data_IF_303113839368
#
_entry.id   IF_303113839368
#
_cell.length_a   1.000
_cell.length_b   1.000
_cell.length_c   1.000
_cell.angle_alpha   90.00
_cell.angle_beta   90.00
_cell.angle_gamma   90.00
#
_symmetry.space_group_name_H-M   'P 1'
#
loop_
_entity.id
_entity.type
_entity.pdbx_description
1 polymer ?
#
# COMPACT_ATOMS: atom_id res chain seq x y z
N UNK A 1 -21.55 10.06 18.69
CA UNK A 1 -22.64 11.03 18.01
C UNK A 1 -22.27 11.46 16.61
N UNK A 2 -23.42 11.18 15.54
CA UNK A 2 -23.49 11.34 13.99
C UNK A 2 -23.17 12.82 13.95
N UNK A 3 -22.46 13.80 13.39
CA UNK A 3 -22.30 15.05 13.62
C UNK A 3 -22.88 15.05 11.87
N UNK A 4 -23.74 15.99 12.12
CA UNK A 4 -24.69 16.52 10.74
C UNK A 4 -23.47 17.21 9.32
N UNK A 5 -23.82 16.58 8.63
CA UNK A 5 -22.82 17.16 7.61
C UNK A 5 -23.31 17.91 6.65
N UNK A 6 -23.33 19.07 6.95
CA UNK A 6 -24.14 20.56 6.13
C UNK A 6 -23.87 20.59 4.32
N UNK A 7 -24.71 20.48 3.77
CA UNK A 7 -24.50 20.62 2.66
C UNK A 7 -23.88 22.58 2.07
N UNK A 8 -23.14 23.09 2.79
CA UNK A 8 -22.26 24.23 2.65
C UNK A 8 -21.64 24.28 3.57
N UNK A 9 -20.21 24.70 3.39
CA UNK A 9 -19.80 25.03 1.81
C UNK A 9 -19.64 24.22 0.67
N UNK A 10 -19.88 23.97 -0.64
CA UNK A 10 -19.55 23.54 -2.18
C UNK A 10 -17.75 23.60 -1.96
N UNK A 11 -17.30 22.75 -2.42
CA UNK A 11 -16.09 22.30 -2.04
C UNK A 11 -15.92 21.34 -3.70
N UNK A 12 -14.80 21.83 -4.66
CA UNK A 12 -14.58 21.64 -5.66
C UNK A 12 -13.37 21.30 -5.94
N UNK A 13 -12.62 20.12 -6.26
CA UNK A 13 -11.05 19.85 -6.83
C UNK A 13 -11.48 19.29 -7.89
N UNK A 14 -10.80 19.83 -8.99
CA UNK A 14 -10.29 19.68 -10.18
C UNK A 14 -8.95 18.99 -10.65
N UNK A 15 -8.25 17.93 -10.79
CA UNK A 15 -7.47 17.41 -10.96
C UNK A 15 -6.90 16.93 -12.44
N UNK A 16 -5.71 17.39 -12.92
CA UNK A 16 -5.29 17.46 -14.57
C UNK A 16 -3.50 17.17 -14.48
N UNK A 17 -3.56 16.42 -14.78
CA UNK A 17 -2.04 15.70 -14.91
C UNK A 17 -0.67 16.21 -13.92
N UNK A 18 0.02 17.24 -13.83
CA UNK A 18 0.48 17.67 -12.87
C UNK A 18 0.30 18.70 -12.11
N UNK A 19 -1.00 19.51 -12.50
CA UNK A 19 -2.14 20.29 -11.78
C UNK A 19 -2.80 20.29 -11.26
N UNK A 20 -3.80 21.16 -10.00
CA UNK A 20 -4.86 20.97 -9.92
C UNK A 20 -5.57 22.63 -9.07
N UNK A 21 -6.68 22.41 -9.04
CA UNK A 21 -7.58 23.62 -8.86
C UNK A 21 -8.66 22.92 -7.76
N UNK A 22 -8.48 24.12 -6.17
CA UNK A 22 -9.71 23.44 -5.37
C UNK A 22 -10.32 25.20 -5.41
N UNK A 23 -11.62 24.89 -5.23
CA UNK A 23 -12.65 25.57 -4.98
C UNK A 23 -13.80 25.73 -3.46
N UNK A 24 -13.19 26.65 -2.77
CA UNK A 24 -14.07 26.14 -1.19
C UNK A 24 -14.96 27.64 -1.50
N UNK A 25 -16.17 26.83 -1.41
CA UNK A 25 -17.42 28.23 -1.14
C UNK A 25 -17.32 29.22 -1.85
N UNK A 26 -16.98 28.65 -3.55
CA UNK A 26 -16.96 30.15 -4.80
C UNK A 26 -16.22 30.72 -4.29
N UNK A 27 -14.63 30.73 -3.62
CA UNK A 27 -13.63 31.70 -3.14
C UNK A 27 -13.12 31.17 -4.60
N UNK A 28 -12.15 32.11 -5.20
CA UNK A 28 -10.79 31.99 -6.26
C UNK A 28 -10.01 30.70 -6.25
N UNK A 29 -9.90 30.03 -6.97
CA UNK A 29 -9.58 28.94 -7.14
C UNK A 29 -8.31 28.67 -6.62
N UNK A 30 -7.86 28.08 -6.03
CA UNK A 30 -6.50 27.40 -4.85
C UNK A 30 -5.99 26.61 -6.11
N UNK A 31 -4.30 26.94 -6.36
CA UNK A 31 -3.93 26.11 -7.48
C UNK A 31 -3.05 25.16 -6.53
N UNK A 32 -2.82 23.50 -6.77
CA UNK A 32 -1.94 22.79 -6.30
C UNK A 32 -0.77 22.53 -7.47
N UNK A 33 0.46 21.83 -7.48
CA UNK A 33 0.78 20.85 -8.23
C UNK A 33 1.28 19.94 -7.69
N UNK A 34 2.33 18.84 -8.23
CA UNK A 34 2.61 17.64 -7.70
C UNK A 34 3.06 16.89 -9.50
N UNK A 35 3.52 16.08 -9.11
CA UNK A 35 4.63 15.23 -10.15
C UNK A 35 3.99 14.27 -10.75
N UNK A 36 2.48 13.87 -10.44
CA UNK A 36 1.45 13.83 -11.07
C UNK A 36 -0.10 13.22 -9.89
N UNK A 37 -0.99 12.82 -10.61
CA UNK A 37 -2.50 12.82 -10.29
C UNK A 37 -2.54 12.85 -8.72
N UNK A 38 -1.88 11.78 -8.55
CA UNK A 38 -1.62 11.04 -6.97
C UNK A 38 -1.29 12.19 -6.21
N UNK A 39 -0.10 12.79 -6.38
CA UNK A 39 0.60 13.90 -5.25
C UNK A 39 -0.13 15.40 -5.55
N UNK A 40 -1.14 15.36 -6.62
CA UNK A 40 -1.96 16.62 -7.00
C UNK A 40 -3.38 16.55 -6.00
N UNK A 41 -3.51 15.42 -5.80
CA UNK A 41 -5.07 14.89 -5.05
C UNK A 41 -4.50 14.96 -3.66
N UNK A 42 -3.47 14.67 -3.48
CA UNK A 42 -3.01 14.60 -1.67
C UNK A 42 -2.59 15.73 -1.42
N UNK A 43 -2.24 17.03 -2.49
CA UNK A 43 -2.32 17.99 -2.08
C UNK A 43 -3.68 19.02 -1.67
N UNK A 44 -4.38 18.54 -3.01
CA UNK A 44 -6.08 18.95 -2.87
C UNK A 44 -6.46 19.00 -1.39
N UNK A 45 -6.40 17.33 -1.00
CA UNK A 45 -7.10 16.71 -0.29
C UNK A 45 -6.33 17.68 1.21
N UNK A 46 -5.17 18.18 1.38
CA UNK A 46 -4.59 18.65 2.51
C UNK A 46 -5.37 20.21 2.91
N UNK A 47 -5.40 20.50 1.57
CA UNK A 47 -6.23 22.09 1.23
C UNK A 47 -7.36 21.69 2.07
N UNK A 48 -8.55 20.99 1.45
CA UNK A 48 -10.08 20.72 2.15
C UNK A 48 -9.97 20.38 3.47
N UNK A 49 -8.31 19.81 3.75
CA UNK A 49 -8.66 19.33 5.13
C UNK A 49 -8.63 20.49 6.21
N UNK A 50 -7.43 21.20 6.00
CA UNK A 50 -7.50 22.62 6.72
C UNK A 50 -8.58 23.09 6.79
N UNK A 51 -9.76 23.45 5.50
CA UNK A 51 -10.27 24.48 5.52
C UNK A 51 -11.64 23.58 6.44
N UNK A 52 -11.36 22.52 6.42
CA UNK A 52 -12.66 21.48 7.64
C UNK A 52 -12.22 21.25 8.71
N UNK A 53 -11.34 21.71 9.30
CA UNK A 53 -10.76 22.01 10.37
C UNK A 53 -11.29 23.22 10.97
N UNK A 54 -10.77 24.12 10.38
CA UNK A 54 -10.81 25.86 10.79
C UNK A 54 -12.43 26.20 10.56
N UNK A 55 -13.41 25.41 9.97
CA UNK A 55 -15.06 25.25 9.80
C UNK A 55 -15.35 24.38 11.13
N UNK A 56 -14.60 24.00 12.24
CA UNK A 56 -15.28 22.63 13.07
C UNK A 56 -16.05 22.07 12.66
N UNK A 57 -16.13 21.37 10.65
CA UNK A 57 -17.50 20.44 10.65
C UNK A 57 -16.99 20.20 9.21
N UNK A 58 -17.27 18.72 8.68
CA UNK A 58 -17.35 18.11 7.70
C UNK A 58 -17.78 18.94 6.44
N UNK A 59 -17.23 18.56 5.41
CA UNK A 59 -17.41 19.14 4.12
C UNK A 59 -17.70 18.05 2.84
N UNK A 60 -18.76 18.07 2.23
CA UNK A 60 -18.39 17.59 1.01
C UNK A 60 -17.97 17.85 -0.28
N UNK A 61 -17.02 16.90 -0.54
CA UNK A 61 -16.27 17.71 -1.98
C UNK A 61 -16.53 16.58 -3.08
N UNK A 62 -17.12 17.70 -4.36
CA UNK A 62 -16.88 16.97 -5.72
C UNK A 62 -15.26 16.97 -6.13
N UNK A 63 -14.71 15.49 -6.53
CA UNK A 63 -13.58 15.71 -7.12
C UNK A 63 -13.65 14.80 -8.62
N UNK A 64 -13.34 16.45 -9.44
CA UNK A 64 -13.46 15.51 -11.07
C UNK A 64 -11.84 15.37 -11.33
N UNK A 65 -11.80 14.18 -11.90
CA UNK A 65 -10.51 13.77 -12.79
C UNK A 65 -10.60 13.28 -14.06
N UNK A 66 -9.77 13.28 -14.77
CA UNK A 66 -10.13 12.85 -15.97
C UNK A 66 -10.82 11.79 -16.56
N UNK A 67 -11.27 11.12 -16.06
CA UNK A 67 -12.01 9.80 -15.99
C UNK A 67 -13.02 9.68 -15.33
N UNK A 68 -13.21 10.31 -13.97
CA UNK A 68 -14.02 9.61 -13.21
C UNK A 68 -14.11 11.19 -12.24
N UNK A 69 -15.48 11.31 -11.63
CA UNK A 69 -15.96 12.18 -10.70
C UNK A 69 -16.59 11.62 -9.42
N UNK A 70 -15.58 11.40 -8.17
CA UNK A 70 -16.36 11.49 -7.07
C UNK A 70 -16.73 12.28 -6.35
N UNK A 71 -17.56 11.85 -5.49
CA UNK A 71 -18.24 12.74 -3.99
C UNK A 71 -17.27 12.24 -2.34
N UNK A 72 -16.89 13.15 -1.76
CA UNK A 72 -16.38 12.47 -0.58
C UNK A 72 -16.83 13.32 0.39
N UNK A 73 -16.41 12.95 1.64
CA UNK A 73 -17.19 13.62 2.60
C UNK A 73 -15.48 13.90 3.75
N UNK A 74 -15.20 14.78 4.00
CA UNK A 74 -13.74 15.14 5.16
C UNK A 74 -14.25 15.89 6.03
N UNK A 75 -13.35 15.11 7.53
CA UNK A 75 -14.08 15.83 8.30
C UNK A 75 -12.99 16.61 9.05
N UNK A 76 -12.88 17.24 10.18
CA UNK A 76 -12.32 18.23 10.68
C UNK A 76 -10.87 16.95 10.94
N UNK A 77 -11.27 16.25 11.67
CA UNK A 77 -10.29 15.11 12.32
C UNK A 77 -9.37 14.44 11.11
N UNK A 78 -9.16 15.07 9.78
CA UNK A 78 -8.66 14.59 8.29
C UNK A 78 -9.83 13.50 8.32
N UNK A 79 -10.53 12.45 8.34
CA UNK A 79 -11.26 11.40 7.79
C UNK A 79 -11.57 11.84 6.48
N UNK A 80 -11.21 11.17 5.38
CA UNK A 80 -12.01 11.25 4.27
C UNK A 80 -13.01 10.12 4.08
N UNK A 81 -13.91 9.96 3.52
CA UNK A 81 -15.27 8.88 3.56
C UNK A 81 -16.04 8.93 2.47
N UNK A 82 -16.28 7.96 1.60
CA UNK A 82 -17.41 8.27 -0.15
C UNK A 82 -18.57 8.62 0.68
N UNK A 83 -19.01 9.76 -0.01
CA UNK A 83 -20.81 9.94 -0.05
C UNK A 83 -21.23 8.70 -0.18
N UNK A 84 -21.68 7.79 0.58
CA UNK A 84 -23.27 6.96 -0.23
C UNK A 84 -24.27 6.97 -0.51
N UNK A 85 -24.68 8.10 -0.33
CA UNK A 85 -25.52 9.20 -1.23
C UNK A 85 -25.62 9.46 -2.55
N UNK A 86 -24.13 9.55 -3.09
CA UNK A 86 -23.45 9.53 -4.43
C UNK A 86 -22.64 8.78 -5.19
N UNK A 87 -22.70 7.81 -5.98
CA UNK A 87 -22.09 6.68 -6.19
C UNK A 87 -21.01 7.40 -7.20
N UNK A 88 -20.17 7.52 -7.11
CA UNK A 88 -18.72 7.95 -8.76
C UNK A 88 -19.29 7.81 -9.95
N UNK A 89 -19.25 8.81 -10.88
CA UNK A 89 -19.55 8.90 -11.86
C UNK A 89 -18.49 9.02 -13.06
N UNK A 90 -18.13 7.69 -13.61
CA UNK A 90 -17.42 8.04 -15.23
C UNK A 90 -17.92 8.70 -16.09
N UNK A 91 -16.76 9.74 -16.46
CA UNK A 91 -16.60 10.66 -17.76
C UNK A 91 -16.62 9.55 -18.66
N UNK A 92 -17.50 8.80 -19.10
CA UNK A 92 -17.59 8.34 -20.55
C UNK A 92 -16.96 9.33 -21.78
N UNK A 93 -15.77 9.02 -22.74
CA UNK A 93 -15.92 9.97 -23.73
C UNK A 93 -17.34 10.33 -24.50
N UNK A 94 -17.02 11.87 -24.83
CA UNK A 94 -18.26 12.03 -25.65
C UNK A 94 -18.93 11.25 -26.65
N UNK A 95 -20.32 10.96 -26.54
CA UNK A 95 -20.94 9.66 -27.63
C UNK A 95 -20.96 10.89 -28.74
N UNK A 96 -20.88 10.61 -29.74
CA UNK A 96 -21.35 10.54 -31.49
C UNK A 96 -22.73 10.12 -31.81
N UNK A 97 -23.66 10.60 -31.58
CA UNK A 97 -24.86 9.75 -32.38
C UNK A 97 -25.40 8.75 -31.81
N UNK A 98 -27.03 8.49 -31.28
CA UNK A 98 -27.60 7.42 -30.86
C UNK A 98 -28.14 6.61 -32.15
N UNK A 99 -28.01 5.19 -31.17
CA UNK A 99 -29.11 4.61 -31.42
C UNK A 99 -29.96 3.44 -30.40
N UNK A 100 -31.08 4.10 -30.05
CA UNK A 100 -31.81 3.05 -28.63
C UNK A 100 -32.28 1.86 -29.49
N UNK A 101 -31.56 0.95 -28.29
CA UNK A 101 -32.43 -0.28 -27.88
C UNK A 101 -33.17 -0.77 -26.51
N UNK A 102 -34.77 -0.72 -26.47
CA UNK A 102 -35.05 -1.40 -25.29
C UNK A 102 -34.56 -2.47 -24.51
N UNK A 103 -35.23 -2.33 -23.04
CA UNK A 103 -34.89 -3.48 -22.56
C UNK A 103 -35.91 -4.68 -22.52
N UNK A 104 -35.76 -5.89 -22.00
CA UNK A 104 -36.25 -6.60 -21.39
C UNK A 104 -36.52 -7.09 -20.47
N UNK A 105 -37.36 -6.99 -19.25
CA UNK A 105 -37.77 -7.41 -18.01
C UNK A 105 -37.76 -8.64 -18.27
N UNK A 106 -36.73 -9.33 -16.92
CA UNK A 106 -36.93 -10.38 -16.34
C UNK A 106 -37.89 -10.67 -15.22
N UNK A 107 -38.47 -11.27 -14.60
CA UNK A 107 -38.89 -11.21 -13.67
C UNK A 107 -38.27 -12.58 -12.26
N UNK A 108 -37.61 -12.24 -11.88
CA UNK A 108 -37.28 -13.54 -10.91
C UNK A 108 -37.83 -13.59 -9.68
N UNK A 109 -38.57 -14.59 -9.19
CA UNK A 109 -39.34 -15.15 -8.19
C UNK A 109 -38.37 -15.20 -6.82
N UNK A 110 -39.33 -15.04 -5.89
CA UNK A 110 -38.43 -15.20 -4.12
C UNK A 110 -39.10 -16.23 -3.79
N UNK A 111 -38.32 -17.21 -2.96
CA UNK A 111 -38.27 -18.43 -2.33
C UNK A 111 -38.34 -17.47 -0.83
N UNK A 112 -39.20 -18.38 -0.31
CA UNK A 112 -39.17 -17.91 1.25
C UNK A 112 -37.92 -18.54 2.48
N UNK A 113 -37.54 -18.23 3.39
CA UNK A 113 -36.70 -18.31 4.29
C UNK A 113 -37.11 -19.44 5.24
N UNK A 114 -36.20 -21.38 5.20
CA UNK A 114 -36.81 -21.78 6.42
C UNK A 114 -35.74 -21.28 7.59
N UNK A 115 -35.97 -21.42 8.67
CA UNK A 115 -35.27 -21.34 10.44
C UNK A 115 -34.13 -21.64 10.69
N UNK A 116 -33.86 -21.87 12.09
CA UNK A 116 -32.42 -21.31 12.31
C UNK A 116 -31.54 -22.68 12.59
N UNK A 117 -30.42 -22.93 12.20
CA UNK A 117 -29.83 -23.99 12.82
C UNK A 117 -28.92 -23.18 13.86
N UNK A 118 -28.36 -24.19 14.93
CA UNK A 118 -27.87 -23.71 16.02
C UNK A 118 -26.43 -23.33 15.70
N UNK A 119 -25.57 -22.50 16.66
CA UNK A 119 -24.23 -22.30 16.31
C UNK A 119 -23.54 -23.52 17.16
N UNK A 120 -22.17 -23.86 16.24
CA UNK A 120 -21.66 -24.73 16.88
C UNK A 120 -20.49 -23.65 17.23
N UNK A 121 -19.55 -24.36 18.53
CA UNK A 121 -18.51 -23.28 18.85
C UNK A 121 -17.29 -22.82 18.38
N UNK A 122 -17.28 -21.54 18.60
CA UNK A 122 -15.97 -20.58 18.07
C UNK A 122 -14.71 -21.40 18.89
N UNK A 123 -13.72 -21.68 17.97
CA UNK A 123 -12.33 -21.66 18.86
C UNK A 123 -12.22 -20.67 19.43
N UNK A 124 -11.51 -20.87 20.68
CA UNK A 124 -11.12 -20.01 21.92
C UNK A 124 -9.71 -19.72 21.78
N UNK A 125 -9.89 -18.21 21.53
CA UNK A 125 -8.89 -17.17 21.59
C UNK A 125 -8.15 -17.31 22.66
N UNK A 126 -6.89 -18.20 22.64
CA UNK A 126 -6.48 -17.63 23.90
C UNK A 126 -5.83 -16.72 24.05
N UNK A 127 -6.48 -15.44 25.35
CA UNK A 127 -5.41 -14.53 24.98
C UNK A 127 -4.23 -14.72 26.02
N UNK A 128 -3.49 -14.56 25.47
CA UNK A 128 -1.93 -14.56 26.01
C UNK A 128 -1.94 -13.52 26.79
N UNK A 129 -2.02 -13.34 28.27
CA UNK A 129 -1.84 -12.41 28.88
C UNK A 129 -0.46 -11.70 28.85
N UNK A 130 -0.62 -10.22 28.19
CA UNK A 130 1.07 -9.80 27.77
C UNK A 130 1.71 -9.86 29.76
N UNK A 131 3.15 -9.89 29.55
CA UNK A 131 3.80 -10.25 30.93
C UNK A 131 4.59 -8.88 30.78
N UNK A 132 5.02 -8.31 31.73
CA UNK A 132 5.75 -7.27 31.54
C UNK A 132 7.31 -7.59 31.59
N UNK A 133 8.11 -6.64 31.43
CA UNK A 133 9.40 -6.61 31.41
C UNK A 133 10.68 -7.06 31.24
N UNK A 134 11.42 -6.10 30.55
CA UNK A 134 12.78 -6.64 30.54
C UNK A 134 13.89 -7.01 29.79
N UNK A 135 14.81 -7.15 28.93
CA UNK A 135 15.85 -7.31 28.66
C UNK A 135 16.10 -8.44 27.69
N UNK A 136 16.57 -7.34 26.49
CA UNK A 136 17.13 -7.52 25.41
C UNK A 136 18.22 -6.55 25.13
N UNK A 137 19.61 -6.50 25.78
CA UNK A 137 20.73 -6.23 25.01
C UNK A 137 21.51 -6.28 23.75
N UNK A 138 21.47 -5.56 22.87
CA UNK A 138 22.08 -6.12 21.65
C UNK A 138 23.02 -4.89 21.31
N UNK A 139 23.99 -4.86 21.68
CA UNK A 139 24.99 -3.95 21.84
C UNK A 139 25.97 -3.46 20.25
N UNK A 140 25.40 -2.48 19.62
CA UNK A 140 26.24 -1.54 18.69
C UNK A 140 26.71 -0.10 19.11
N UNK A 141 26.89 0.54 20.31
CA UNK A 141 28.17 0.72 20.13
C UNK A 141 28.44 2.01 19.14
N UNK A 142 28.21 3.08 19.45
CA UNK A 142 29.58 4.20 19.02
C UNK A 142 29.00 5.49 19.79
N UNK A 143 29.54 5.91 21.16
CA UNK A 143 29.18 6.93 21.76
C UNK A 143 29.50 7.33 23.17
N UNK A 144 29.14 6.62 24.09
CA UNK A 144 28.99 6.60 25.61
C UNK A 144 30.27 6.19 26.47
N UNK A 145 31.44 6.01 25.96
CA UNK A 145 32.79 5.08 26.83
C UNK A 145 33.82 5.67 27.37
N UNK A 146 33.68 7.15 27.43
CA UNK A 146 35.01 8.04 27.46
C UNK A 146 34.96 8.82 28.71
N UNK A 147 34.11 8.52 29.85
CA UNK A 147 33.92 9.67 31.21
C UNK A 147 33.95 8.68 32.37
N UNK A 148 34.66 7.98 32.45
CA UNK A 148 35.05 7.12 34.19
C UNK A 148 36.70 6.61 34.37
N UNK A 149 37.30 7.68 33.40
CA UNK A 149 39.23 7.47 33.05
C UNK A 149 40.12 8.34 34.22
N UNK A 150 38.97 9.44 34.83
CA UNK A 150 40.19 10.40 35.40
C UNK A 150 40.30 10.59 36.72
N UNK A 151 39.86 9.86 37.92
CA UNK A 151 40.14 9.67 38.94
C UNK A 151 41.74 9.61 40.20
N UNK A 152 42.95 9.99 38.86
CA UNK A 152 44.42 9.67 39.85
C UNK A 152 45.13 10.62 39.12
N UNK A 153 44.76 12.10 39.44
CA UNK A 153 45.98 12.78 39.52
C UNK A 153 45.90 13.98 40.75
N UNK A 154 47.05 14.70 40.94
CA UNK A 154 46.80 15.40 42.24
C UNK A 154 46.54 16.86 41.65
N UNK A 155 45.82 17.98 42.82
CA UNK A 155 44.71 18.86 42.81
C UNK A 155 45.65 20.17 41.64
N UNK A 156 44.65 20.14 41.08
CA UNK A 156 44.94 21.98 40.66
C UNK A 156 44.49 22.83 41.74
N UNK A 157 44.55 23.69 41.59
CA UNK A 157 44.29 25.03 42.59
C UNK A 157 43.03 25.40 42.22
N UNK A 158 42.00 25.60 43.58
CA UNK A 158 40.54 25.88 43.59
C UNK A 158 40.03 26.54 42.84
N UNK A 159 40.60 27.56 41.81
CA UNK A 159 39.98 28.52 40.97
C UNK A 159 39.85 27.66 39.91
N UNK A 160 41.20 27.05 39.21
CA UNK A 160 41.22 26.42 37.53
C UNK A 160 40.61 25.52 37.77
N UNK A 161 40.18 24.45 38.56
CA UNK A 161 39.35 23.42 39.12
C UNK A 161 37.95 23.38 38.99
N UNK A 162 37.56 24.64 39.24
CA UNK A 162 36.13 25.59 39.32
C UNK A 162 35.67 25.85 37.68
N UNK A 163 36.73 26.01 37.26
CA UNK A 163 36.58 27.05 35.58
C UNK A 163 36.54 25.70 34.75
N UNK A 164 37.15 24.54 34.76
CA UNK A 164 37.34 23.42 33.84
C UNK A 164 36.22 22.68 34.03
N UNK A 165 35.50 22.75 35.18
CA UNK A 165 34.81 21.71 35.89
C UNK A 165 33.40 22.46 35.09
N UNK A 166 33.41 23.73 35.34
CA UNK A 166 32.21 24.42 34.20
C UNK A 166 32.24 24.59 32.83
N UNK A 167 32.97 24.64 32.54
CA UNK A 167 33.61 23.91 31.06
C UNK A 167 32.60 22.87 30.56
N UNK A 168 33.20 21.67 31.04
CA UNK A 168 32.73 20.19 31.09
C UNK A 168 31.66 20.07 31.18
N UNK A 169 30.76 20.83 32.14
CA UNK A 169 29.31 20.27 32.45
C UNK A 169 28.59 21.83 31.32
N UNK A 170 28.86 22.81 30.91
CA UNK A 170 28.23 23.06 30.04
C UNK A 170 28.58 22.49 28.11
N UNK A 171 29.85 21.88 27.95
CA UNK A 171 29.47 21.30 27.05
C UNK A 171 29.01 19.65 27.58
N UNK A 172 28.94 19.12 28.83
CA UNK A 172 28.06 17.78 28.76
C UNK A 172 26.53 18.54 28.11
N UNK A 173 26.49 19.48 28.67
CA UNK A 173 24.89 20.12 28.60
C UNK A 173 24.37 20.36 26.78
N UNK A 174 25.23 20.99 26.32
CA UNK A 174 25.58 21.43 25.04
C UNK A 174 25.32 20.30 24.18
N UNK A 175 26.06 19.10 24.44
CA UNK A 175 26.09 17.77 24.40
C UNK A 175 24.93 17.14 23.87
N UNK A 176 24.46 16.77 25.18
CA UNK A 176 22.51 16.25 25.43
C UNK A 176 21.82 17.15 24.58
N UNK A 177 21.87 18.04 24.42
CA UNK A 177 20.71 19.20 23.75
C UNK A 177 20.91 18.68 21.95
N UNK A 178 22.22 18.55 21.59
CA UNK A 178 22.67 18.14 20.16
C UNK A 178 21.82 16.64 19.83
N UNK A 179 22.71 15.74 20.97
CA UNK A 179 21.86 14.63 20.66
C UNK A 179 20.20 14.30 21.34
N UNK A 180 19.33 15.38 21.64
CA UNK A 180 18.06 15.42 21.54
C UNK A 180 17.48 15.82 20.35
N UNK A 181 18.16 16.88 19.74
CA UNK A 181 17.68 17.29 18.53
C UNK A 181 17.75 16.17 17.48
N UNK A 182 18.96 15.48 16.92
CA UNK A 182 19.60 14.82 16.49
C UNK A 182 18.30 13.40 16.15
N UNK A 183 17.75 13.26 17.39
CA UNK A 183 16.73 12.11 18.19
C UNK A 183 15.94 12.37 17.02
N UNK A 184 15.11 13.51 17.66
CA UNK A 184 14.06 14.30 17.14
C UNK A 184 14.27 14.48 15.64
N UNK A 185 14.84 14.26 14.47
CA UNK A 185 15.48 14.71 12.98
C UNK A 185 15.26 13.18 12.85
N UNK A 186 15.90 12.31 13.40
CA UNK A 186 16.03 11.00 13.05
C UNK A 186 14.37 10.68 13.35
N UNK A 187 13.94 10.58 13.98
CA UNK A 187 12.31 10.05 13.76
C UNK A 187 11.06 10.92 13.61
N UNK A 188 11.69 12.02 12.84
CA UNK A 188 11.02 12.62 12.23
C UNK A 188 11.04 11.95 10.75
N UNK A 189 12.09 12.01 10.44
CA UNK A 189 12.66 11.37 8.94
C UNK A 189 12.05 9.99 8.91
N UNK A 190 11.88 8.77 9.71
CA UNK A 190 11.35 7.85 9.84
C UNK A 190 9.83 7.56 9.35
N UNK A 191 9.38 8.63 10.44
CA UNK A 191 7.74 8.74 10.51
C UNK A 191 7.50 9.21 9.06
N UNK A 192 8.20 9.67 8.27
CA UNK A 192 7.92 10.50 6.65
C UNK A 192 7.96 8.75 5.67
N UNK A 193 9.23 8.40 6.60
CA UNK A 193 9.26 7.32 5.55
C UNK A 193 8.77 6.07 5.93
N UNK A 194 8.09 5.86 7.13
CA UNK A 194 7.29 4.51 6.99
C UNK A 194 5.68 5.10 7.31
N UNK A 195 4.85 5.67 6.29
CA UNK A 195 3.93 6.13 6.38
C UNK A 195 3.27 4.58 5.47
N UNK A 196 2.08 4.30 6.54
CA UNK A 196 1.55 2.79 5.78
C UNK A 196 2.45 1.84 5.46
N UNK A 197 3.44 1.90 5.76
CA UNK A 197 4.11 0.40 6.13
C UNK A 197 4.94 0.51 7.60
N UNK A 198 3.63 -0.28 7.94
CA UNK A 198 4.11 -0.59 9.61
C UNK A 198 2.82 -1.44 10.24
N UNK A 199 3.41 -3.08 10.63
CA UNK A 199 2.39 -3.79 11.40
C UNK A 199 1.51 -2.82 12.27
N UNK A 200 1.89 -2.00 12.83
CA UNK A 200 1.26 -1.41 14.35
C UNK A 200 1.13 -0.24 14.40
N UNK A 201 0.21 0.63 13.83
CA UNK A 201 0.00 2.29 13.63
C UNK A 201 0.03 2.89 14.79
N UNK A 202 0.05 1.99 16.05
CA UNK A 202 -0.01 3.03 17.69
C UNK A 202 1.66 3.04 17.38
N UNK A 203 2.72 1.91 17.07
CA UNK A 203 3.83 2.65 17.65
C UNK A 203 3.90 3.49 16.68
N UNK A 204 3.65 4.09 15.93
CA UNK A 204 3.98 5.11 14.98
C UNK A 204 3.42 6.35 15.63
N UNK A 205 2.37 6.21 15.87
CA UNK A 205 1.44 7.20 16.92
C UNK A 205 2.20 7.46 17.76
N UNK A 206 2.94 6.67 18.83
CA UNK A 206 3.74 6.90 19.81
C UNK A 206 4.71 7.06 19.40
N UNK A 207 5.77 6.94 18.47
CA UNK A 207 6.98 7.95 18.35
C UNK A 207 6.52 9.60 17.57
N UNK A 208 5.20 9.57 17.44
CA UNK A 208 4.57 11.02 16.77
C UNK A 208 4.60 11.92 18.31
N UNK A 209 4.11 10.90 19.55
CA UNK A 209 3.75 11.80 20.77
C UNK A 209 4.78 12.14 21.38
N UNK A 210 6.05 11.50 21.22
CA UNK A 210 7.25 11.33 21.72
C UNK A 210 7.92 12.35 21.10
N UNK A 211 8.09 12.79 19.72
CA UNK A 211 8.39 13.97 19.29
C UNK A 211 8.09 15.04 19.24
N UNK A 212 6.78 15.07 19.50
CA UNK A 212 5.93 16.42 20.31
C UNK A 212 6.52 16.76 21.60
N UNK A 213 6.49 15.92 22.50
CA UNK A 213 6.89 15.86 23.89
C UNK A 213 8.54 16.41 23.99
N UNK A 214 9.44 15.83 23.08
CA UNK A 214 10.80 16.18 22.57
C UNK A 214 10.89 17.78 22.22
N UNK A 215 10.06 18.48 21.39
CA UNK A 215 9.60 19.68 20.98
C UNK A 215 9.57 20.44 22.14
N UNK A 216 7.89 19.96 22.68
CA UNK A 216 7.77 21.04 23.47
C UNK A 216 8.58 21.33 24.40
N UNK A 217 9.51 20.17 25.04
CA UNK A 217 10.81 20.17 26.13
C UNK A 217 12.13 20.69 25.02
N UNK A 218 12.64 21.13 24.84
CA UNK A 218 13.54 22.00 23.90
C UNK A 218 12.75 23.49 23.41
N UNK A 219 11.53 23.59 23.47
CA UNK A 219 11.29 25.16 23.44
C UNK A 219 11.26 25.52 24.99
N UNK A 220 11.17 24.70 25.94
CA UNK A 220 10.65 25.28 26.88
C UNK A 220 12.32 25.21 27.52
N UNK A 221 13.06 24.11 26.94
CA UNK A 221 15.17 24.69 27.44
C UNK A 221 15.55 25.94 26.90
N UNK A 222 14.50 26.27 25.77
CA UNK A 222 15.50 27.77 25.10
C UNK A 222 15.48 28.65 26.04
N UNK A 223 14.79 28.95 27.02
CA UNK A 223 14.62 30.30 28.38
C UNK A 223 15.18 29.83 29.43
N UNK A 224 16.13 28.92 29.66
CA UNK A 224 16.59 28.23 30.74
C UNK A 224 18.32 28.53 30.22
N UNK A 225 18.93 29.05 31.21
CA UNK A 225 20.40 29.66 31.07
C UNK A 225 21.15 28.31 31.56
N UNK A 226 22.52 28.35 31.12
CA UNK A 226 23.63 26.99 31.56
C UNK A 226 23.78 26.95 32.49
N UNK A 227 23.88 26.19 33.57
CA UNK A 227 23.87 25.68 34.54
C UNK A 227 25.54 26.14 35.28
N UNK A 228 25.26 27.45 36.31
CA UNK A 228 26.24 28.38 36.57
C UNK A 228 26.65 27.48 38.14
N UNK A 229 27.91 27.79 38.16
CA UNK A 229 28.82 27.37 39.67
C UNK A 229 28.17 28.39 40.32
N UNK A 230 28.01 27.75 41.21
CA UNK A 230 27.48 28.51 42.67
C UNK A 230 28.44 28.30 43.91
N UNK A 231 29.19 29.20 44.10
CA UNK A 231 30.25 29.26 45.19
C UNK A 231 28.91 29.03 46.98
N UNK A 232 29.27 27.83 47.88
CA UNK A 232 28.63 27.82 48.96
C UNK A 232 29.33 28.51 49.95
N UNK A 233 28.74 29.70 50.78
CA UNK A 233 29.27 30.52 51.79
C UNK A 233 30.03 29.22 53.11
N UNK A 234 31.30 29.26 52.74
CA UNK A 234 32.01 27.84 53.26
C UNK A 234 33.18 27.57 52.25
N UNK A 235 33.46 27.87 50.91
CA UNK A 235 34.52 27.46 50.39
C UNK A 235 33.90 26.00 49.78
N UNK A 236 33.29 25.79 49.45
CA UNK A 236 32.94 24.40 49.05
C UNK A 236 32.29 24.70 47.85
N UNK A 237 32.28 24.37 46.08
CA UNK A 237 31.90 24.48 45.45
C UNK A 237 30.84 23.29 45.36
N UNK A 238 29.82 24.04 45.49
CA UNK A 238 28.62 22.91 44.75
C UNK A 238 27.94 23.12 43.51
N UNK A 239 28.03 22.39 42.68
CA UNK A 239 27.82 22.38 41.64
C UNK A 239 26.00 22.47 41.95
N UNK A 240 25.42 23.31 41.32
CA UNK A 240 23.69 23.02 41.63
C UNK A 240 23.27 22.77 40.62
N UNK A 241 23.21 21.37 39.69
CA UNK A 241 22.43 21.35 38.62
C UNK A 241 21.18 21.11 39.46
N UNK A 242 20.32 21.81 38.64
CA UNK A 242 19.09 21.20 39.27
C UNK A 242 18.83 19.79 39.38
N UNK A 243 18.83 19.03 40.03
CA UNK A 243 18.81 17.44 39.99
C UNK A 243 18.07 16.81 39.49
N UNK A 244 16.65 17.56 39.39
CA UNK A 244 15.75 17.41 38.54
C UNK A 244 15.76 17.65 36.58
N UNK A 245 16.73 18.27 36.47
CA UNK A 245 16.85 19.12 35.12
C UNK A 245 17.63 17.85 34.32
N UNK A 246 18.68 17.06 34.46
CA UNK A 246 19.36 16.04 33.86
C UNK A 246 18.89 14.82 33.81
N UNK A 247 17.89 14.39 34.88
CA UNK A 247 16.88 12.81 34.31
C UNK A 247 16.27 13.23 32.98
N UNK A 248 15.73 14.63 33.28
CA UNK A 248 14.42 14.49 32.16
C UNK A 248 15.12 14.66 30.66
N UNK A 249 15.96 15.13 30.23
CA UNK A 249 16.98 15.37 28.99
C UNK A 249 16.73 13.27 28.77
N UNK A 250 18.04 12.87 29.61
CA UNK A 250 17.93 11.51 29.23
C UNK A 250 17.00 10.76 28.97
N UNK A 251 15.89 10.67 29.81
CA UNK A 251 14.41 9.85 29.85
C UNK A 251 13.99 10.71 28.40
N UNK A 252 13.88 11.89 28.32
CA UNK A 252 13.28 12.14 26.40
C UNK A 252 14.20 11.43 25.44
N UNK A 253 15.60 11.40 25.83
CA UNK A 253 16.13 11.01 24.61
C UNK A 253 16.04 9.78 24.47
N UNK A 254 16.04 8.61 25.80
CA UNK A 254 15.98 7.91 25.96
C UNK A 254 14.66 7.31 24.88
N UNK A 255 13.58 7.92 25.66
CA UNK A 255 11.71 7.50 24.88
C UNK A 255 11.79 7.71 23.56
N UNK A 256 12.85 8.79 22.86
CA UNK A 256 12.58 9.06 21.72
C UNK A 256 13.09 7.72 20.86
N UNK A 257 14.61 7.29 21.36
CA UNK A 257 15.22 6.28 20.94
C UNK A 257 14.40 5.03 21.09
N UNK A 258 14.32 5.01 22.08
CA UNK A 258 13.13 3.52 21.83
C UNK A 258 11.96 3.65 21.02
N UNK A 259 11.05 4.18 20.79
CA UNK A 259 10.10 4.43 19.97
C UNK A 259 10.56 4.45 18.45
N UNK A 260 11.25 4.72 18.25
CA UNK A 260 12.06 4.81 17.17
C UNK A 260 12.81 3.25 16.40
N UNK A 261 13.00 3.01 17.44
CA UNK A 261 13.60 1.07 17.47
C UNK A 261 12.48 0.81 17.39
N UNK A 262 11.18 0.65 18.21
CA UNK A 262 9.90 0.12 17.60
C UNK A 262 9.16 -0.11 16.46
N UNK A 263 9.33 1.47 15.95
CA UNK A 263 8.95 1.51 14.45
C UNK A 263 9.85 1.06 13.43
N UNK A 264 11.12 1.04 13.82
CA UNK A 264 11.90 0.12 12.81
C UNK A 264 11.60 -1.34 12.65
N UNK A 265 11.66 -1.67 13.89
CA UNK A 265 10.99 -3.29 13.70
C UNK A 265 9.99 -3.50 13.72
N UNK A 266 8.42 -2.69 13.77
CA UNK A 266 7.75 -2.91 12.59
C UNK A 266 7.03 -2.36 11.35
N UNK A 267 8.23 -1.34 10.73
CA UNK A 267 8.47 -1.43 9.20
C UNK A 267 9.21 -2.88 8.92
N UNK A 268 10.42 -3.24 9.61
CA UNK A 268 10.90 -4.53 9.12
C UNK A 268 9.36 -5.73 9.16
N UNK A 269 8.95 -6.08 10.21
CA UNK A 269 8.17 -6.79 10.24
C UNK A 269 6.97 -6.73 9.03
N UNK A 270 6.68 -5.07 8.68
CA UNK A 270 5.59 -5.07 7.56
C UNK A 270 6.56 -5.72 6.36
N UNK A 271 7.24 -5.39 5.76
CA UNK A 271 8.11 -5.56 4.92
C UNK A 271 8.63 -7.04 4.99
N UNK A 272 9.04 -7.67 5.41
CA UNK A 272 8.56 -9.13 5.66
C UNK A 272 7.71 -10.06 5.60
N UNK A 273 6.20 -9.39 6.00
CA UNK A 273 5.08 -10.14 5.90
C UNK A 273 4.64 -10.03 3.80
N UNK A 274 4.98 -8.76 3.73
CA UNK A 274 5.05 -8.03 2.40
C UNK A 274 5.50 -9.02 1.48
N UNK A 275 7.12 -9.39 2.05
CA UNK A 275 7.69 -10.04 1.45
C UNK A 275 7.46 -12.03 1.25
N UNK A 276 6.64 -12.65 2.43
CA UNK A 276 6.43 -13.87 2.75
C UNK A 276 4.63 -13.75 1.55
N UNK A 277 4.01 -12.94 1.68
CA UNK A 277 2.80 -12.86 0.64
C UNK A 277 3.17 -12.88 -1.20
N UNK A 278 4.33 -12.11 -0.84
CA UNK A 278 4.90 -11.88 -2.69
C UNK A 278 5.17 -13.57 -3.05
N UNK A 279 6.18 -14.00 -2.09
CA UNK A 279 6.77 -15.35 -2.61
C UNK A 279 5.59 -16.47 -2.74
N UNK A 280 4.54 -16.68 -1.68
CA UNK A 280 3.39 -17.80 -1.75
C UNK A 280 2.60 -17.24 -3.12
N UNK A 281 2.28 -15.76 -3.73
CA UNK A 281 1.67 -15.66 -4.19
C UNK A 281 2.51 -16.13 -5.82
N UNK A 282 3.31 -15.74 -6.06
CA UNK A 282 4.61 -16.04 -7.14
C UNK A 282 4.27 -17.29 -7.39
N UNK A 283 4.86 -18.11 -6.57
CA UNK A 283 4.50 -19.94 -6.38
C UNK A 283 3.32 -20.52 -7.27
N UNK A 284 2.34 -20.03 -6.63
CA UNK A 284 1.21 -20.09 -7.33
C UNK A 284 1.05 -19.64 -8.81
N UNK A 285 1.56 -18.20 -8.98
CA UNK A 285 1.76 -18.04 -10.55
C UNK A 285 2.47 -18.83 -11.43
N UNK A 286 3.63 -19.53 -11.17
CA UNK A 286 4.19 -20.55 -11.83
C UNK A 286 3.84 -21.40 -11.83
N UNK A 287 2.98 -22.03 -10.86
CA UNK A 287 2.23 -23.33 -10.74
C UNK A 287 1.34 -23.56 -12.39
N UNK A 288 0.41 -22.12 -12.55
CA UNK A 288 -1.02 -21.94 -13.08
C UNK A 288 -0.29 -21.36 -14.44
N UNK A 289 0.72 -20.82 -14.86
CA UNK A 289 1.45 -20.15 -15.91
C UNK A 289 2.35 -21.61 -16.86
N UNK A 290 1.82 -23.01 -16.01
CA UNK A 290 3.49 -23.75 -16.66
C UNK A 290 3.03 -24.41 -18.19
N UNK A 291 3.69 -24.09 -19.10
CA UNK A 291 3.74 -24.10 -20.00
C UNK A 291 2.53 -23.17 -21.08
N UNK A 292 2.13 -22.45 -20.74
CA UNK A 292 1.09 -21.11 -21.10
C UNK A 292 1.96 -19.97 -20.85
N UNK A 293 3.04 -19.62 -21.06
CA UNK A 293 3.86 -18.49 -21.21
C UNK A 293 4.40 -18.61 -23.00
N UNK A 294 4.67 -17.06 -23.73
CA UNK A 294 4.93 -16.61 -25.00
C UNK A 294 6.28 -17.38 -24.61
N UNK A 295 7.39 -16.65 -23.79
CA UNK A 295 8.48 -16.31 -23.53
C UNK A 295 8.77 -17.18 -22.72
N UNK A 296 9.71 -17.94 -22.17
CA UNK A 296 9.88 -19.14 -21.06
C UNK A 296 10.63 -18.15 -20.03
N UNK A 297 11.07 -16.94 -20.62
CA UNK A 297 12.68 -16.59 -19.70
C UNK A 297 11.80 -15.45 -18.70
N UNK A 298 10.49 -15.82 -19.02
CA UNK A 298 9.70 -14.82 -18.21
C UNK A 298 9.38 -15.12 -16.69
N UNK A 299 9.35 -16.58 -17.13
CA UNK A 299 9.28 -17.76 -15.66
C UNK A 299 10.63 -18.24 -14.97
N UNK A 300 11.96 -18.30 -16.02
CA UNK A 300 13.04 -17.99 -15.28
C UNK A 300 13.45 -16.84 -14.42
N UNK A 301 13.24 -15.50 -14.45
CA UNK A 301 12.75 -14.14 -13.99
C UNK A 301 12.06 -14.54 -12.55
N UNK A 302 11.37 -15.00 -12.80
CA UNK A 302 10.13 -15.26 -11.37
C UNK A 302 10.68 -15.76 -10.92
N UNK A 303 11.37 -17.06 -11.23
CA UNK A 303 12.18 -18.32 -10.10
C UNK A 303 13.47 -17.70 -9.74
N UNK A 304 13.98 -16.98 -10.55
CA UNK A 304 15.26 -16.47 -9.65
C UNK A 304 15.00 -15.06 -8.65
N UNK A 305 13.75 -14.74 -9.01
CA UNK A 305 13.32 -13.01 -8.03
C UNK A 305 12.99 -14.50 -6.69
N UNK A 306 12.33 -15.38 -6.82
CA UNK A 306 11.29 -16.87 -5.85
C UNK A 306 12.94 -17.21 -4.95
N UNK A 307 13.81 -17.37 -5.40
CA UNK A 307 14.74 -17.52 -5.07
C UNK A 307 16.02 -16.96 -4.09
N UNK A 308 15.86 -15.61 -4.19
CA UNK A 308 16.18 -14.61 -3.42
C UNK A 308 15.28 -14.44 -2.35
N UNK A 309 14.22 -13.88 -2.79
CA UNK A 309 13.02 -13.70 -1.38
C UNK A 309 12.76 -14.93 -0.81
N UNK A 310 12.83 -16.05 -1.20
CA UNK A 310 13.18 -17.28 -0.30
C UNK A 310 14.24 -17.16 0.55
N UNK A 311 15.41 -17.00 0.34
CA UNK A 311 16.81 -16.85 1.12
C UNK A 311 16.03 -15.46 2.38
N UNK A 312 16.01 -14.58 1.90
CA UNK A 312 15.50 -13.71 2.69
C UNK A 312 14.38 -14.47 3.86
N UNK A 313 13.50 -14.72 3.13
CA UNK A 313 12.14 -15.38 4.42
C UNK A 313 13.22 -16.20 5.01
N UNK A 314 13.73 -17.25 4.99
CA UNK A 314 14.41 -18.23 5.31
C UNK A 314 15.35 -17.45 6.21
N UNK A 315 16.14 -16.17 6.23
CA UNK A 315 16.87 -15.78 7.23
C UNK A 315 15.98 -15.28 8.53
N UNK A 316 14.87 -14.62 8.03
CA UNK A 316 13.95 -14.04 8.91
C UNK A 316 13.94 -12.23 9.33
N UNK A 317 12.90 -11.87 9.59
CA UNK A 317 12.50 -10.20 9.94
C UNK A 317 14.12 -9.88 10.80
N UNK A 318 14.64 -10.57 11.67
CA UNK A 318 15.78 -9.75 12.19
C UNK A 318 17.09 -9.98 11.19
N UNK A 319 17.28 -10.13 10.96
CA UNK A 319 18.46 -10.71 9.43
C UNK A 319 18.78 -9.84 8.68
N UNK A 320 17.40 -9.56 8.07
CA UNK A 320 17.54 -8.82 7.16
C UNK A 320 16.87 -6.94 7.21
N UNK A 321 17.84 -6.38 5.83
CA UNK A 321 17.21 -4.87 6.19
C UNK A 321 15.82 -4.34 5.58
N UNK A 322 14.91 -3.58 6.17
CA UNK A 322 13.43 -3.49 5.02
C UNK A 322 13.51 -3.58 3.92
N UNK A 323 14.35 -2.36 3.64
CA UNK A 323 14.63 -1.76 2.49
C UNK A 323 14.86 -3.48 1.83
N UNK A 324 15.92 -4.04 2.38
CA UNK A 324 16.13 -4.90 0.93
C UNK A 324 14.54 -6.56 0.94
N UNK A 325 14.11 -6.55 1.98
CA UNK A 325 12.77 -7.13 2.23
C UNK A 325 11.63 -6.62 0.58
N UNK A 326 11.74 -5.39 0.92
CA UNK A 326 10.47 -4.34 0.19
C UNK A 326 11.17 -4.29 -1.69
N UNK A 327 12.33 -4.59 -1.91
CA UNK A 327 12.79 -4.46 -3.02
C UNK A 327 12.98 -6.15 -3.74
N UNK A 328 12.95 -6.70 -2.55
CA UNK A 328 12.69 -8.19 -2.83
C UNK A 328 11.17 -8.68 -3.85
N UNK A 329 10.32 -7.59 -2.53
CA UNK A 329 9.07 -8.05 -3.03
C UNK A 329 8.33 -7.53 -4.25
N UNK A 330 8.96 -6.50 -4.64
CA UNK A 330 8.96 -5.13 -5.52
C UNK A 330 9.26 -6.03 -6.64
N UNK A 331 10.47 -6.89 -6.77
CA UNK A 331 11.03 -7.61 -7.81
C UNK A 331 10.22 -9.15 -7.83
N UNK A 332 9.85 -9.42 -6.97
CA UNK A 332 9.31 -10.33 -7.71
C UNK A 332 7.84 -10.21 -8.07
N UNK A 333 6.80 -8.96 -7.77
CA UNK A 333 5.60 -8.96 -7.54
C UNK A 333 5.87 -8.01 -9.39
N UNK A 334 6.69 -7.47 -10.05
CA UNK A 334 7.35 -7.62 -11.61
C UNK A 334 7.27 -8.35 -12.48
N UNK A 335 8.35 -9.59 -11.53
CA UNK A 335 8.19 -10.81 -12.00
C UNK A 335 6.80 -11.91 -12.27
N UNK A 336 5.77 -11.05 -11.47
CA UNK A 336 4.69 -11.85 -12.02
C UNK A 336 3.75 -11.07 -12.85
N UNK A 337 3.93 -9.61 -12.80
CA UNK A 337 3.32 -9.09 -14.02
C UNK A 337 3.87 -9.75 -15.06
N UNK A 338 5.54 -9.26 -15.24
CA UNK A 338 5.76 -10.13 -16.47
C UNK A 338 4.81 -11.84 -17.20
N UNK A 339 5.11 -12.40 -16.12
CA UNK A 339 4.91 -13.90 -16.48
C UNK A 339 3.41 -13.57 -16.76
N UNK A 340 2.06 -12.88 -16.16
CA UNK A 340 0.66 -13.44 -15.96
C UNK A 340 0.61 -12.37 -17.50
N UNK A 341 1.25 -11.25 -17.95
CA UNK A 341 1.39 -10.66 -19.55
C UNK A 341 2.01 -11.63 -20.17
N UNK A 342 2.76 -12.51 -20.15
CA UNK A 342 3.16 -13.59 -20.95
C UNK A 342 2.06 -14.39 -21.58
N UNK A 343 1.26 -14.58 -20.46
CA UNK A 343 0.31 -15.97 -20.32
C UNK A 343 -0.92 -15.57 -21.04
N UNK A 344 -0.80 -14.23 -20.77
CA UNK A 344 -2.32 -13.25 -21.59
C UNK A 344 -2.12 -13.26 -23.10
N UNK A 345 -1.03 -13.69 -23.75
CA UNK A 345 -0.36 -13.05 -24.71
C UNK A 345 -0.65 -14.58 -25.66
N UNK A 346 -0.14 -15.71 -24.41
CA UNK A 346 -0.42 -16.97 -24.63
C UNK A 346 -1.26 -17.70 -25.26
N UNK A 347 -2.43 -16.96 -24.44
CA UNK A 347 -3.98 -17.51 -24.98
C UNK A 347 -4.22 -16.57 -25.61
N UNK A 348 -4.07 -15.26 -25.97
CA UNK A 348 -4.44 -14.97 -27.50
C UNK A 348 -4.20 -15.31 -28.67
N UNK A 349 -3.15 -15.78 -28.16
CA UNK A 349 -2.23 -16.68 -29.37
C UNK A 349 -3.18 -17.94 -30.03
N UNK A 350 -3.21 -18.58 -28.79
CA UNK A 350 -3.93 -19.76 -29.16
C UNK A 350 -5.45 -20.05 -29.17
N UNK A 351 -6.02 -19.20 -28.99
CA UNK A 351 -7.37 -18.50 -29.29
C UNK A 351 -7.81 -17.93 -31.05
N UNK A 352 -6.42 -17.06 -31.41
CA UNK A 352 -6.41 -16.90 -32.49
C UNK A 352 -6.37 -17.86 -33.63
N UNK A 353 -5.06 -18.97 -32.93
CA UNK A 353 -4.95 -20.05 -33.89
C UNK A 353 -6.06 -20.92 -33.53
N UNK A 354 -6.87 -21.42 -32.84
CA UNK A 354 -8.16 -21.78 -32.87
C UNK A 354 -9.27 -21.55 -33.69
N UNK A 355 -9.52 -19.88 -33.46
CA UNK A 355 -10.21 -19.49 -34.43
C UNK A 355 -9.87 -19.64 -35.85
N UNK A 356 -8.93 -19.67 -36.62
CA UNK A 356 -8.22 -19.80 -37.61
C UNK A 356 -8.60 -21.28 -38.26
N UNK A 357 -8.48 -22.25 -37.48
CA UNK A 357 -9.10 -24.20 -37.62
C UNK A 357 -10.27 -23.74 -38.09
N UNK A 358 -10.97 -23.46 -37.03
CA UNK A 358 -11.86 -23.77 -36.76
C UNK A 358 -12.62 -22.91 -38.32
N UNK A 359 -12.53 -22.07 -38.60
CA UNK A 359 -13.28 -21.24 -39.87
C UNK A 359 -12.73 -22.48 -40.97
N UNK A 360 -11.35 -22.73 -41.23
CA UNK A 360 -11.33 -23.92 -42.36
C UNK A 360 -11.75 -24.81 -42.33
N UNK A 361 -12.66 -25.50 -41.16
CA UNK A 361 -13.67 -26.53 -41.27
C UNK A 361 -14.76 -26.29 -41.32
N UNK A 362 -14.81 -24.56 -40.93
CA UNK A 362 -16.72 -24.32 -41.76
C UNK A 362 -16.22 -23.62 -43.06
N UNK A 363 -15.33 -23.62 -43.58
CA UNK A 363 -15.05 -23.62 -45.16
C UNK A 363 -15.38 -24.86 -45.71
N UNK A 364 -13.98 -25.61 -45.29
CA UNK A 364 -14.12 -27.15 -46.26
C UNK A 364 -15.75 -27.76 -45.79
N UNK A 365 -16.24 -27.49 -44.77
CA UNK A 365 -17.31 -28.59 -44.62
C UNK A 365 -18.52 -27.38 -45.54
N UNK A 366 -18.41 -26.65 -46.21
CA UNK A 366 -19.90 -26.08 -46.90
C UNK A 366 -20.45 -26.98 -48.05
N UNK A 367 -21.31 -26.96 -48.00
CA UNK A 367 -22.66 -27.83 -48.39
C UNK A 367 -22.51 -29.51 -47.93
N UNK A 368 -21.54 -30.04 -47.31
CA UNK A 368 -21.13 -31.30 -46.56
C UNK A 368 -22.31 -31.32 -45.56
N UNK A 369 -22.88 -30.27 -44.60
CA UNK A 369 -23.35 -30.80 -43.52
C UNK A 369 -24.80 -29.54 -44.17
N UNK A 370 -26.01 -31.02 -43.78
CA UNK A 370 -27.30 -30.20 -44.15
C UNK A 370 -27.62 -29.51 -42.79
N UNK A 371 -27.25 -30.05 -41.65
CA UNK A 371 -28.00 -29.71 -39.94
C UNK A 371 -27.43 -28.01 -39.86
N UNK A 372 -28.40 -27.27 -39.89
CA UNK A 372 -27.98 -26.29 -40.35
C UNK A 372 -28.07 -25.25 -38.74
N UNK A 373 -28.70 -25.74 -37.41
CA UNK A 373 -27.98 -25.83 -36.39
C UNK A 373 -26.88 -26.22 -36.25
N UNK A 374 -25.88 -27.14 -36.21
CA UNK A 374 -24.80 -27.39 -35.91
C UNK A 374 -23.90 -26.73 -36.69
N UNK A 375 -24.10 -25.88 -37.35
CA UNK A 375 -23.04 -24.57 -38.25
C UNK A 375 -23.86 -23.20 -37.75
N UNK A 376 -24.79 -23.05 -37.11
CA UNK A 376 -25.35 -21.89 -36.32
C UNK A 376 -24.87 -21.92 -35.50
N UNK A 377 -24.34 -22.91 -34.26
CA UNK A 377 -24.02 -23.35 -33.36
C UNK A 377 -22.42 -22.60 -32.93
N UNK A 378 -21.72 -23.19 -34.61
CA UNK A 378 -20.30 -22.86 -34.49
C UNK A 378 -20.25 -21.51 -34.76
N UNK A 379 -21.49 -20.73 -35.53
CA UNK A 379 -21.27 -19.66 -35.84
C UNK A 379 -20.63 -18.52 -35.12
N UNK A 380 -21.93 -19.12 -33.63
CA UNK A 380 -22.20 -18.33 -32.73
C UNK A 380 -21.00 -18.17 -31.72
N UNK A 381 -20.58 -19.14 -31.58
CA UNK A 381 -18.80 -19.35 -31.04
C UNK A 381 -17.96 -18.83 -31.55
N UNK A 382 -17.73 -18.74 -33.32
CA UNK A 382 -17.07 -17.83 -33.16
C UNK A 382 -16.65 -16.42 -33.27
N UNK A 383 -18.14 -16.14 -33.27
CA UNK A 383 -18.36 -14.61 -33.22
C UNK A 383 -17.77 -14.03 -31.54
N UNK A 384 -17.94 -15.06 -30.86
CA UNK A 384 -18.06 -15.01 -29.08
C UNK A 384 -16.28 -14.96 -28.94
N UNK A 385 -15.86 -15.54 -29.77
CA UNK A 385 -14.11 -15.97 -29.62
C UNK A 385 -13.84 -14.60 -30.15
N UNK A 386 -14.08 -14.52 -31.43
CA UNK A 386 -13.64 -12.63 -32.03
C UNK A 386 -13.68 -11.46 -31.19
N UNK A 387 -14.94 -11.96 -30.71
CA UNK A 387 -15.28 -9.88 -29.61
C UNK A 387 -14.09 -10.41 -28.87
N UNK A 388 -13.42 -11.83 -27.91
CA UNK A 388 -12.50 -11.59 -27.06
C UNK A 388 -11.14 -11.23 -27.65
N UNK A 389 -11.07 -11.86 -28.65
CA UNK A 389 -9.58 -11.22 -29.62
C UNK A 389 -9.41 -9.74 -30.01
N UNK A 390 -10.19 -9.47 -30.32
CA UNK A 390 -10.79 -7.94 -30.56
C UNK A 390 -10.54 -6.78 -29.57
N UNK A 391 -11.04 -7.73 -28.28
CA UNK A 391 -10.42 -7.15 -27.29
C UNK A 391 -8.92 -6.57 -26.78
N UNK A 392 -8.58 -7.88 -27.45
CA UNK A 392 -6.88 -7.93 -27.14
C UNK A 392 -6.16 -8.83 -25.92
N UNK A 393 -4.98 -9.02 -25.54
CA UNK A 393 -4.40 -9.58 -24.88
C UNK A 393 -4.82 -8.95 -23.36
N UNK A 394 -5.29 -9.61 -22.22
CA UNK A 394 -5.25 -9.30 -21.38
C UNK A 394 -6.42 -8.62 -20.61
N UNK A 395 -7.44 -8.23 -21.49
CA UNK A 395 -8.25 -7.48 -21.31
C UNK A 395 -9.59 -8.61 -20.90
N UNK A 396 -9.79 -9.86 -21.24
CA UNK A 396 -10.72 -10.81 -21.01
C UNK A 396 -10.06 -11.81 -19.79
N UNK A 397 -10.79 -12.15 -19.06
CA UNK A 397 -9.91 -13.23 -17.73
C UNK A 397 -9.39 -14.62 -18.52
N UNK A 398 -8.39 -15.19 -17.99
CA UNK A 398 -7.62 -16.24 -18.56
C UNK A 398 -8.98 -17.25 -18.50
N UNK A 399 -9.70 -17.45 -17.86
CA UNK A 399 -10.46 -18.38 -17.34
C UNK A 399 -11.69 -18.51 -18.22
N UNK A 400 -11.97 -17.44 -18.51
CA UNK A 400 -12.87 -16.84 -20.22
C UNK A 400 -12.39 -16.95 -21.59
N UNK A 401 -11.08 -16.52 -22.14
CA UNK A 401 -10.34 -17.34 -22.76
C UNK A 401 -10.04 -18.66 -22.82
N UNK A 402 -10.17 -19.14 -21.96
CA UNK A 402 -9.97 -20.82 -22.06
C UNK A 402 -11.51 -21.67 -22.51
N UNK A 403 -12.55 -20.54 -21.61
CA UNK A 403 -13.87 -21.44 -21.87
C UNK A 403 -14.69 -21.09 -23.49
N UNK A 404 -13.90 -19.88 -23.69
CA UNK A 404 -14.31 -19.56 -25.40
C UNK A 404 -13.40 -20.60 -26.28
N UNK A 405 -12.54 -21.01 -25.94
CA UNK A 405 -11.52 -22.07 -26.91
C UNK A 405 -12.24 -23.44 -26.54
N UNK A 406 -12.57 -23.70 -25.30
CA UNK A 406 -13.21 -24.86 -25.32
C UNK A 406 -14.67 -25.21 -25.95
N UNK A 407 -15.31 -24.08 -26.13
CA UNK A 407 -16.45 -24.30 -26.52
C UNK A 407 -16.35 -24.68 -28.24
N UNK A 408 -15.40 -23.64 -28.42
CA UNK A 408 -15.02 -23.41 -30.56
C UNK A 408 -14.23 -24.98 -30.39
N UNK A 409 -13.85 -25.91 -29.78
CA UNK A 409 -13.06 -27.43 -29.69
C UNK A 409 -14.46 -27.88 -30.01
N UNK A 410 -15.67 -27.81 -28.86
CA UNK A 410 -16.78 -28.58 -28.72
C UNK A 410 -17.09 -28.70 -29.88
N UNK A 411 -17.38 -27.31 -30.31
CA UNK A 411 -18.56 -27.29 -31.65
C UNK A 411 -17.56 -27.68 -33.27
N UNK A 412 -16.78 -27.38 -33.20
CA UNK A 412 -16.11 -28.08 -34.45
C UNK A 412 -16.11 -29.12 -34.70
N UNK A 413 -15.88 -29.89 -33.21
CA UNK A 413 -15.88 -31.45 -33.21
C UNK A 413 -16.94 -32.17 -33.74
N UNK A 414 -18.28 -31.68 -33.30
CA UNK A 414 -19.83 -31.85 -34.03
C UNK A 414 -19.98 -31.61 -35.23
N UNK A 415 -19.14 -30.07 -36.05
CA UNK A 415 -19.28 -30.21 -37.23
C UNK A 415 -18.47 -30.91 -37.77
N UNK A 416 -17.51 -31.59 -37.87
CA UNK A 416 -16.64 -32.62 -38.32
C UNK A 416 -16.91 -34.08 -37.82
N UNK A 417 -17.88 -34.10 -37.31
CA UNK A 417 -18.74 -35.33 -36.94
C UNK A 417 -19.67 -35.18 -37.92
N UNK A 418 -20.43 -34.43 -38.24
CA UNK A 418 -21.28 -34.10 -39.47
C UNK A 418 -21.10 -34.51 -40.68
N UNK A 419 -20.21 -33.94 -40.94
CA UNK A 419 -19.57 -33.88 -42.12
C UNK A 419 -19.67 -35.79 -42.53
N UNK A 420 -18.75 -36.39 -41.48
CA UNK A 420 -18.12 -37.59 -41.53
C UNK A 420 -19.52 -38.83 -41.34
N UNK A 421 -20.61 -38.45 -41.02
CA UNK A 421 -22.12 -38.88 -40.89
C UNK A 421 -22.70 -38.49 -42.53
N UNK A 422 -22.39 -37.46 -42.93
CA UNK A 422 -23.21 -37.00 -44.42
C UNK A 422 -22.18 -38.07 -45.51
N UNK A 423 -20.40 -37.98 -45.04
CA UNK A 423 -20.19 -38.84 -46.56
C UNK A 423 -20.53 -40.18 -45.95
N UNK A 424 -20.65 -41.02 -45.47
CA UNK A 424 -20.89 -42.21 -45.07
C UNK A 424 -22.66 -42.75 -45.45
N UNK A 425 -22.93 -41.56 -45.63
CA UNK A 425 -24.31 -41.78 -46.42
C UNK A 425 -24.70 -41.85 -47.42
N UNK A 426 -23.74 -41.13 -48.24
CA UNK A 426 -23.16 -41.04 -49.95
C UNK A 426 -23.49 -42.65 -50.68
N UNK A 427 -24.52 -42.64 -51.53
CA UNK A 427 -24.29 -43.85 -52.24
C UNK A 427 -22.53 -44.17 -52.87
N UNK A 428 -22.41 -45.16 -52.42
CA UNK A 428 -20.86 -45.57 -53.18
C UNK A 428 -21.08 -45.84 -54.60
N UNK A 429 -20.99 -45.02 -55.30
CA UNK A 429 -20.59 -44.51 -56.84
C UNK A 429 -19.81 -45.61 -58.00
#
# INVERSE_FOLDING_TARGET
MTTDVAEWPRVRITVADTTGEVTIGGSKPQRVRGEGVSEVRNAALAVVTKAAAELGRGLRVEATEPDWTFYLIVRPNGEVHEDAAKPAKSHAPAPGTQEAVTAPVVVVETPAPTGPAAPAPAPRRQRIPLPALLAGTGVLALGAGWLLSSLLTPSPSIIEATSQQEAEATQAWQGRQSALRDAQQEAATLLGATEGQVTDEATRTELANQVTAASAFSTALSDVEPPVVATREGGDVVLAPDPDFDPGVVALTDAVTAATEAVQASHTQWAYDRLSTAVQDADAALEASNGQVTDTSTRDTLSAALTTGQTLVDAGAEEAEASELTAAAESITTAQDDVESSRAQWLHDALTNRVSETQNVLNTSNGQVNDNAVRDALFLELAEARRILDAGPGATSPADVLAARDRLNTASAAVSEAVTQWQAGQPQG
#
